data_IF_161171687860
#
_entry.id   IF_161171687860
#
_cell.length_a   1.000
_cell.length_b   1.000
_cell.length_c   1.000
_cell.angle_alpha   90.00
_cell.angle_beta   90.00
_cell.angle_gamma   90.00
#
_symmetry.space_group_name_H-M   'P 1'
#
loop_
_entity.id
_entity.type
_entity.pdbx_description
1 polymer ?
#
# COMPACT_ATOMS: atom_id res chain seq x y z
N UNK A 1 18.09 -8.37 10.47
CA UNK A 1 18.17 -7.03 10.72
C UNK A 1 17.30 -6.18 10.10
N UNK A 2 16.85 -4.97 11.20
CA UNK A 2 15.63 -4.40 10.35
C UNK A 2 15.21 -2.45 11.34
N UNK A 3 15.25 -1.30 10.12
CA UNK A 3 15.27 -0.35 10.54
C UNK A 3 14.08 0.55 10.72
N UNK A 4 13.58 1.57 11.85
CA UNK A 4 12.73 2.45 11.90
C UNK A 4 11.10 1.24 11.63
N UNK A 5 9.90 1.77 11.00
CA UNK A 5 9.09 0.89 10.78
C UNK A 5 9.33 -0.68 10.15
N UNK A 6 10.26 -1.25 9.85
CA UNK A 6 10.75 -2.34 9.14
C UNK A 6 11.30 -3.03 10.25
N UNK A 7 11.60 -2.48 11.35
CA UNK A 7 11.46 -3.13 12.87
C UNK A 7 10.12 -3.95 12.80
N UNK A 8 9.13 -3.27 13.07
CA UNK A 8 7.94 -3.55 13.51
C UNK A 8 7.42 -5.18 12.26
N UNK A 9 7.71 -4.77 11.07
CA UNK A 9 7.49 -5.64 10.27
C UNK A 9 7.87 -7.12 10.31
N UNK A 10 9.69 -7.33 10.55
CA UNK A 10 10.28 -8.17 11.28
C UNK A 10 9.95 -8.64 12.22
N UNK A 11 9.03 -8.12 13.25
CA UNK A 11 8.80 -8.24 14.48
C UNK A 11 7.35 -9.21 14.65
N UNK A 12 6.18 -8.81 13.66
CA UNK A 12 5.46 -9.34 13.49
C UNK A 12 5.57 -10.61 12.57
N UNK A 13 6.18 -10.70 11.45
CA UNK A 13 6.95 -11.91 10.87
C UNK A 13 7.59 -13.05 11.24
N UNK A 14 8.60 -12.23 12.86
CA UNK A 14 9.35 -13.68 14.20
C UNK A 14 8.30 -13.80 14.75
N UNK A 15 6.90 -13.12 15.22
CA UNK A 15 6.06 -13.87 15.80
C UNK A 15 5.34 -14.93 15.54
N UNK A 16 4.63 -15.02 13.73
CA UNK A 16 4.35 -15.61 13.26
C UNK A 16 4.96 -16.78 12.85
N UNK A 17 6.67 -16.30 12.88
CA UNK A 17 7.07 -17.83 12.16
C UNK A 17 7.97 -17.60 13.19
N UNK A 18 8.25 -18.37 14.46
CA UNK A 18 9.67 -18.08 15.44
C UNK A 18 10.57 -19.05 15.11
N UNK A 19 9.77 -19.95 13.93
CA UNK A 19 11.16 -21.09 13.74
C UNK A 19 12.05 -20.82 12.72
N UNK A 20 11.50 -19.61 11.66
CA UNK A 20 12.61 -19.50 10.69
C UNK A 20 13.14 -18.23 11.07
N UNK A 21 13.45 -17.67 12.34
CA UNK A 21 14.65 -16.22 12.58
C UNK A 21 14.98 -16.69 14.08
N UNK A 22 15.94 -17.01 13.22
CA UNK A 22 17.33 -17.02 15.31
C UNK A 22 17.29 -16.00 15.64
N UNK A 23 17.46 -14.77 14.99
CA UNK A 23 18.05 -13.48 15.66
C UNK A 23 17.28 -12.38 15.20
N UNK A 24 16.68 -11.49 15.76
CA UNK A 24 15.85 -10.07 15.08
C UNK A 24 16.70 -8.93 15.91
N UNK A 25 17.51 -8.32 14.91
CA UNK A 25 18.29 -6.87 15.64
C UNK A 25 17.34 -6.00 15.15
N UNK A 26 16.91 -5.03 15.75
CA UNK A 26 16.47 -3.49 15.63
C UNK A 26 17.24 -2.17 15.89
N UNK A 27 16.70 -1.49 14.67
CA UNK A 27 17.95 -0.20 14.88
C UNK A 27 16.45 0.78 15.00
N UNK A 28 16.54 1.89 15.30
CA UNK A 28 15.62 2.88 15.43
C UNK A 28 14.41 2.66 15.65
N UNK A 29 13.64 1.38 15.86
CA UNK A 29 12.35 0.88 16.18
C UNK A 29 11.28 1.29 16.19
N UNK A 30 10.67 1.81 15.21
CA UNK A 30 9.34 2.56 15.93
C UNK A 30 8.24 1.71 16.47
N UNK A 31 7.99 1.19 17.81
CA UNK A 31 7.04 0.75 18.35
C UNK A 31 5.28 1.29 18.36
N UNK A 32 4.34 0.92 17.66
CA UNK A 32 3.09 1.19 17.85
C UNK A 32 2.22 0.11 18.73
N UNK A 33 1.61 0.95 20.02
CA UNK A 33 1.07 -0.11 20.69
C UNK A 33 -0.53 0.11 20.31
N UNK A 34 -0.75 -0.62 19.88
CA UNK A 34 -2.36 -0.34 19.68
C UNK A 34 -3.42 -0.65 20.52
N UNK A 35 -4.46 -0.29 21.11
CA UNK A 35 -5.31 -0.76 22.11
C UNK A 35 -5.68 -1.51 21.93
N UNK A 36 -6.20 -2.78 22.61
CA UNK A 36 -6.15 -4.25 21.99
C UNK A 36 -8.36 -3.68 21.82
N UNK A 37 -8.73 -3.22 21.67
CA UNK A 37 -10.18 -3.09 20.93
C UNK A 37 -9.75 -2.28 20.24
N UNK A 38 -9.23 -1.43 19.76
CA UNK A 38 -9.24 -1.26 17.55
C UNK A 38 -8.31 -1.79 17.22
N UNK A 39 -7.40 -2.46 17.44
CA UNK A 39 -6.54 -3.78 17.19
C UNK A 39 -7.53 -4.49 16.29
N UNK A 40 -8.64 -5.45 17.23
CA UNK A 40 -9.44 -6.62 15.94
C UNK A 40 -10.20 -5.33 15.06
N UNK A 41 -10.93 -4.23 15.50
CA UNK A 41 -12.02 -3.45 14.13
C UNK A 41 -10.70 -3.76 13.22
N UNK A 42 -9.51 -2.80 13.45
CA UNK A 42 -8.42 -2.70 12.12
C UNK A 42 -8.45 -3.71 11.71
N UNK A 43 -8.15 -5.03 12.16
CA UNK A 43 -7.95 -5.93 11.87
C UNK A 43 -8.92 -7.09 10.59
N UNK A 44 -10.17 -6.40 11.07
CA UNK A 44 -11.60 -6.59 10.45
C UNK A 44 -11.69 -6.21 8.96
N UNK A 45 -11.75 -5.11 9.21
CA UNK A 45 -11.54 -3.97 8.04
C UNK A 45 -10.61 -3.87 6.92
N UNK A 46 -9.05 -3.80 7.56
CA UNK A 46 -8.39 -4.74 6.84
C UNK A 46 -8.57 -5.78 6.21
N UNK A 47 -8.92 -6.83 6.55
CA UNK A 47 -9.26 -8.29 5.41
C UNK A 47 -10.20 -8.12 4.66
N UNK A 48 -11.71 -7.27 5.17
CA UNK A 48 -12.72 -6.77 4.43
C UNK A 48 -12.10 -5.87 3.32
N UNK A 49 -11.59 -5.12 3.14
CA UNK A 49 -10.59 -4.19 2.01
C UNK A 49 -9.67 -4.83 1.35
N UNK A 50 -9.05 -6.14 1.91
CA UNK A 50 -8.34 -6.68 1.10
C UNK A 50 -9.40 -7.91 0.15
N UNK A 51 -9.83 -8.82 0.37
CA UNK A 51 -10.79 -8.85 0.04
C UNK A 51 -11.83 -8.79 -0.98
N UNK A 52 -11.92 -7.36 -0.79
CA UNK A 52 -13.22 -6.34 -1.99
C UNK A 52 -12.09 -6.11 -3.06
N UNK A 53 -10.63 -5.70 -2.80
CA UNK A 53 -9.49 -5.50 -3.91
C UNK A 53 -8.95 -6.76 -4.66
N UNK A 54 -9.04 -7.64 -3.68
CA UNK A 54 -8.36 -9.45 -4.48
C UNK A 54 -9.72 -9.51 -5.59
N UNK A 55 -11.18 -9.66 -5.32
CA UNK A 55 -12.56 -9.50 -5.92
C UNK A 55 -12.52 -9.00 -7.67
N UNK A 56 -11.95 -7.47 -7.02
CA UNK A 56 -11.37 -7.04 -8.31
C UNK A 56 -10.83 -7.35 -9.63
N UNK A 57 -9.82 -7.55 -9.01
CA UNK A 57 -8.63 -8.09 -9.29
C UNK A 57 -8.54 -9.65 -10.21
N UNK A 58 -9.48 -10.72 -9.31
CA UNK A 58 -9.95 -11.61 -9.98
C UNK A 58 -10.85 -11.56 -10.86
N UNK A 59 -11.86 -10.78 -10.84
CA UNK A 59 -12.87 -10.31 -11.95
C UNK A 59 -12.23 -9.54 -12.76
N UNK A 60 -11.42 -9.60 -13.11
CA UNK A 60 -10.60 -8.66 -13.97
C UNK A 60 -11.62 -7.56 -15.09
N UNK A 61 -11.92 -6.85 -13.45
CA UNK A 61 -12.89 -5.29 -13.62
C UNK A 61 -11.65 -4.51 -14.39
N UNK A 62 -11.63 -4.12 -15.43
CA UNK A 62 -10.95 -2.87 -16.39
C UNK A 62 -10.87 -2.12 -15.37
N UNK A 63 -9.11 -2.16 -14.94
CA UNK A 63 -8.67 -0.75 -13.38
C UNK A 63 -9.23 0.34 -14.45
N UNK A 64 -9.45 1.26 -13.32
CA UNK A 64 -10.23 2.80 -13.97
C UNK A 64 -9.03 3.35 -14.56
N UNK A 65 -9.36 4.00 -15.49
CA UNK A 65 -9.07 5.09 -16.44
C UNK A 65 -8.75 6.19 -16.23
N UNK A 66 -7.67 7.24 -16.20
CA UNK A 66 -7.41 8.74 -15.67
C UNK A 66 -6.57 9.46 -16.78
N UNK A 67 -7.05 10.65 -16.83
CA UNK A 67 -6.27 11.49 -17.43
C UNK A 67 -4.72 11.71 -16.40
N UNK A 68 -3.63 12.06 -17.55
CA UNK A 68 -2.50 12.30 -17.05
C UNK A 68 -2.70 13.63 -15.24
N UNK A 69 -3.86 14.57 -15.37
CA UNK A 69 -3.50 15.25 -14.59
C UNK A 69 -4.36 14.97 -13.63
N UNK A 70 -5.40 14.01 -13.90
CA UNK A 70 -6.28 13.31 -12.55
C UNK A 70 -5.13 12.61 -11.28
N UNK A 71 -3.90 11.98 -12.47
CA UNK A 71 -3.18 10.79 -11.99
C UNK A 71 -2.52 11.69 -11.23
N UNK A 72 -1.78 12.97 -11.36
CA UNK A 72 -0.91 14.04 -10.52
C UNK A 72 -1.85 14.28 -9.09
N UNK A 73 -2.98 14.57 -9.72
CA UNK A 73 -3.92 14.74 -8.27
C UNK A 73 -4.32 13.92 -7.16
N UNK A 74 -4.19 12.62 -7.88
CA UNK A 74 -4.29 11.50 -7.45
C UNK A 74 -3.39 10.84 -6.43
N UNK A 75 -1.92 10.51 -6.88
CA UNK A 75 -0.85 10.82 -6.51
C UNK A 75 -0.37 11.66 -5.24
N UNK A 76 -0.72 12.74 -5.77
CA UNK A 76 -0.30 14.07 -4.49
C UNK A 76 -1.29 13.83 -3.00
N UNK A 77 -2.86 13.57 -3.50
CA UNK A 77 -3.57 13.30 -2.34
C UNK A 77 -3.45 12.14 -1.59
N UNK A 78 -3.25 10.59 -2.84
CA UNK A 78 -2.93 9.69 -1.78
C UNK A 78 -1.83 9.40 -1.01
N UNK A 79 -0.59 10.06 -1.48
CA UNK A 79 0.26 10.14 -0.60
C UNK A 79 0.53 11.24 0.56
N UNK A 80 -1.04 11.46 1.08
CA UNK A 80 -0.70 12.23 2.19
C UNK A 80 -0.71 13.95 1.98
N UNK A 81 -0.07 14.37 0.73
CA UNK A 81 -0.05 15.39 0.10
C UNK A 81 2.08 15.39 0.77
N UNK A 82 2.91 14.48 0.91
CA UNK A 82 3.91 14.27 0.96
C UNK A 82 4.59 14.37 -0.46
N UNK A 83 3.96 14.02 -1.39
CA UNK A 83 4.57 14.18 -2.45
C UNK A 83 3.94 15.44 -3.42
N UNK A 84 4.87 16.45 -3.79
CA UNK A 84 4.53 17.60 -4.33
C UNK A 84 3.76 17.01 -5.94
N UNK A 85 2.95 18.20 -6.55
CA UNK A 85 2.21 17.56 -7.72
C UNK A 85 3.80 17.75 -9.01
N UNK A 86 4.11 18.68 -8.78
CA UNK A 86 5.11 18.93 -9.79
C UNK A 86 6.58 17.73 -9.74
N UNK A 87 6.58 16.73 -8.64
CA UNK A 87 7.44 15.55 -8.52
C UNK A 87 6.34 14.54 -8.62
N UNK A 88 5.15 14.78 -8.86
CA UNK A 88 4.25 12.96 -8.90
C UNK A 88 4.80 12.75 -10.67
N UNK A 89 5.15 13.50 -11.25
CA UNK A 89 5.29 13.11 -12.66
C UNK A 89 6.77 12.04 -12.54
N UNK A 90 7.42 12.00 -11.27
CA UNK A 90 8.92 10.76 -11.60
C UNK A 90 8.33 9.33 -11.01
N UNK A 91 7.45 9.85 -9.73
CA UNK A 91 6.68 8.72 -9.29
C UNK A 91 6.12 7.88 -10.11
N UNK A 92 4.67 8.68 -10.87
CA UNK A 92 3.73 8.08 -12.61
C UNK A 92 4.54 7.78 -13.23
N UNK A 93 5.76 7.72 -13.78
CA UNK A 93 6.52 7.55 -14.80
C UNK A 93 6.63 5.55 -14.96
N UNK A 94 7.29 5.42 -13.49
CA UNK A 94 7.45 3.79 -12.96
C UNK A 94 5.84 3.03 -13.09
N UNK A 95 4.50 3.43 -12.80
CA UNK A 95 3.32 3.13 -11.58
C UNK A 95 2.14 3.28 -13.16
N UNK A 96 2.31 3.84 -14.22
CA UNK A 96 0.95 4.09 -14.76
C UNK A 96 1.64 3.26 -16.25
N UNK A 97 0.32 2.69 -16.80
CA UNK A 97 0.77 2.32 -18.20
C UNK A 97 -0.46 3.15 -19.28
N UNK A 98 -0.22 3.26 -20.58
CA UNK A 98 -1.52 3.91 -21.39
C UNK A 98 -2.22 2.84 -21.72
N UNK A 99 -4.12 2.87 -21.99
CA UNK A 99 -4.89 2.30 -22.16
C UNK A 99 -4.96 2.42 -23.89
N UNK A 100 -5.03 1.59 -24.40
CA UNK A 100 -4.85 1.46 -25.80
C UNK A 100 -6.23 1.38 -26.22
N UNK A 101 -7.57 0.66 -25.66
CA UNK A 101 -8.49 1.63 -26.39
C UNK A 101 -9.41 2.99 -25.79
N UNK A 102 -8.02 3.88 -25.45
CA UNK A 102 -8.49 5.39 -25.16
C UNK A 102 -7.60 5.85 -24.94
N UNK A 103 -6.92 6.57 -26.18
CA UNK A 103 -6.07 7.61 -26.38
C UNK A 103 -5.64 8.87 -25.07
N UNK A 104 -4.87 8.79 -24.78
CA UNK A 104 -4.51 10.44 -23.56
C UNK A 104 -4.90 9.51 -22.22
N UNK A 105 -5.79 8.46 -21.92
CA UNK A 105 -5.69 7.53 -20.73
C UNK A 105 -4.45 6.80 -20.15
N UNK A 106 -4.96 6.73 -18.84
CA UNK A 106 -3.74 5.62 -18.27
C UNK A 106 -4.79 5.24 -17.05
N UNK A 107 -4.14 3.79 -17.04
CA UNK A 107 -4.05 3.46 -15.54
C UNK A 107 -2.70 3.24 -14.72
N UNK A 108 -3.18 2.91 -13.43
CA UNK A 108 -2.18 2.64 -12.66
C UNK A 108 -1.69 0.88 -12.82
N UNK A 109 -0.59 0.77 -12.99
CA UNK A 109 0.68 -0.23 -12.63
C UNK A 109 0.09 -1.49 -11.16
N UNK A 110 0.24 -0.92 -10.54
CA UNK A 110 0.25 -1.37 -8.97
C UNK A 110 -1.05 -2.07 -8.59
N UNK A 111 -0.31 -3.61 -7.37
CA UNK A 111 -1.50 -4.05 -7.14
C UNK A 111 -2.43 -3.42 -6.29
N UNK A 112 -4.03 -3.46 -6.54
CA UNK A 112 -4.66 -2.94 -5.74
C UNK A 112 -4.98 -3.05 -4.21
N UNK A 113 -4.41 -4.70 -4.20
CA UNK A 113 -4.16 -4.80 -2.44
C UNK A 113 -3.35 -3.98 -1.61
N UNK A 114 -2.37 -3.31 -2.16
CA UNK A 114 -1.43 -2.61 -1.75
C UNK A 114 -1.84 -1.16 -1.47
N UNK A 115 -3.46 -1.11 -1.87
CA UNK A 115 -4.00 0.05 -1.22
C UNK A 115 -4.86 -0.21 0.13
N UNK A 116 -4.76 -1.14 0.84
CA UNK A 116 -5.34 -1.70 1.74
C UNK A 116 -4.45 -1.34 2.81
N UNK A 117 -4.86 0.07 3.77
CA UNK A 117 -3.72 0.17 5.16
C UNK A 117 -3.07 -1.44 5.32
N UNK A 118 -1.89 -1.42 5.91
CA UNK A 118 -1.20 -2.60 6.54
C UNK A 118 -1.99 -2.32 8.20
N UNK A 119 -1.56 -2.87 9.20
CA UNK A 119 -2.46 -2.64 10.83
C UNK A 119 -1.57 -1.63 11.38
N UNK A 120 -0.44 -1.03 10.50
CA UNK A 120 0.67 0.04 10.63
C UNK A 120 0.30 1.22 10.19
N UNK A 121 -0.68 1.25 9.24
CA UNK A 121 -1.27 2.31 8.47
C UNK A 121 -2.56 3.45 9.25
#
# INVERSE_FOLDING_TARGET
MAHSIGAMHSLTYTMLYPDKVDLLIFFDGIFYIFKNHTLVKKMSKTIDNFLRYDNLITTKSLPPSYTYAELVELQHTGSMKSVHVDCAKYILNRNIKSVDTKPGMYQFTRDLRLKVPTLMR
#
